data_IF_486353314732
#
_entry.id   IF_486353314732
#
_cell.length_a   1.000
_cell.length_b   1.000
_cell.length_c   1.000
_cell.angle_alpha   90.00
_cell.angle_beta   90.00
_cell.angle_gamma   90.00
#
_symmetry.space_group_name_H-M   'P 1'
#
loop_
_entity.id
_entity.type
_entity.pdbx_description
1 polymer ?
#
# COMPACT_ATOMS: atom_id res chain seq x y z
N UNK A 1 9.16 24.06 3.74
CA UNK A 1 10.16 22.77 3.85
C UNK A 1 8.70 21.71 3.17
N UNK A 2 9.16 21.51 2.19
CA UNK A 2 8.52 20.70 1.54
C UNK A 2 8.49 19.14 2.11
N UNK A 3 7.82 18.46 2.22
CA UNK A 3 7.41 16.92 2.89
C UNK A 3 8.45 16.27 2.30
N UNK A 4 8.94 15.50 3.04
CA UNK A 4 10.24 14.58 2.33
C UNK A 4 9.60 13.65 2.34
N UNK A 5 9.24 12.68 1.15
CA UNK A 5 9.11 11.26 0.43
C UNK A 5 8.86 10.40 1.94
N UNK A 6 8.51 9.74 2.35
CA UNK A 6 8.92 8.61 3.74
C UNK A 6 9.33 7.32 2.30
N UNK A 7 10.50 6.83 3.30
CA UNK A 7 10.66 5.65 3.03
C UNK A 7 10.77 4.57 3.77
N UNK A 8 9.93 3.32 3.13
CA UNK A 8 9.70 2.26 4.13
C UNK A 8 10.34 0.67 3.35
N UNK A 9 11.08 0.40 4.59
CA UNK A 9 11.61 -0.83 3.42
C UNK A 9 10.46 -2.10 3.75
N UNK A 10 10.51 -2.51 2.79
CA UNK A 10 9.55 -3.99 2.54
C UNK A 10 10.00 -5.50 3.71
N UNK A 11 8.97 -5.65 4.20
CA UNK A 11 9.24 -6.68 5.18
C UNK A 11 9.21 -8.32 4.50
N UNK A 12 8.35 -8.47 3.36
CA UNK A 12 8.90 -9.40 2.44
C UNK A 12 8.84 -9.30 0.63
N UNK A 13 9.39 -9.75 -0.20
CA UNK A 13 9.47 -9.62 -1.65
C UNK A 13 8.27 -9.46 -2.05
N UNK A 14 7.06 -10.27 -1.19
CA UNK A 14 5.70 -10.34 -2.10
C UNK A 14 5.02 -8.55 -1.81
N UNK A 15 5.81 -8.15 -0.23
CA UNK A 15 4.38 -6.85 -0.27
C UNK A 15 5.66 -5.12 -1.17
N UNK A 16 6.19 -5.65 -1.87
CA UNK A 16 6.31 -4.64 -3.17
C UNK A 16 5.34 -3.41 -3.15
N UNK A 17 4.06 -3.52 -3.09
CA UNK A 17 2.99 -2.83 -3.79
C UNK A 17 2.50 -2.70 -2.58
N UNK A 18 2.07 -2.67 -1.00
CA UNK A 18 1.62 -2.60 -0.60
C UNK A 18 2.68 -1.51 0.48
N UNK A 19 3.81 -1.46 0.67
CA UNK A 19 4.71 -0.85 0.93
C UNK A 19 5.05 0.58 0.40
N UNK A 20 4.76 0.43 -1.17
CA UNK A 20 4.69 1.92 -2.21
C UNK A 20 3.37 2.40 -1.55
N UNK A 21 2.15 1.85 -1.18
CA UNK A 21 0.82 2.51 -0.49
C UNK A 21 1.28 3.04 0.54
N UNK A 22 1.95 2.80 1.42
CA UNK A 22 2.12 3.00 2.69
C UNK A 22 3.03 4.62 2.94
N UNK A 23 4.37 4.45 1.67
CA UNK A 23 4.68 5.77 1.54
C UNK A 23 4.32 6.58 1.04
N UNK A 24 3.32 6.35 -0.13
CA UNK A 24 1.86 7.72 -0.34
C UNK A 24 1.33 8.14 0.41
N UNK A 25 0.37 7.37 1.16
CA UNK A 25 -0.48 7.51 1.98
C UNK A 25 0.23 8.49 3.24
N UNK A 26 1.57 8.36 3.59
CA UNK A 26 2.50 8.96 5.19
C UNK A 26 3.02 10.33 4.11
N UNK A 27 3.06 10.35 2.90
CA UNK A 27 3.48 11.41 2.39
C UNK A 27 1.99 12.46 2.60
N UNK A 28 0.77 12.11 2.23
CA UNK A 28 0.17 12.64 2.41
C UNK A 28 -0.29 13.28 3.22
N UNK A 29 0.25 12.36 4.54
CA UNK A 29 0.12 12.36 5.77
C UNK A 29 -1.25 11.99 6.27
N UNK A 30 -1.56 10.39 5.81
CA UNK A 30 -2.72 9.52 6.48
C UNK A 30 -1.41 8.45 6.74
N UNK A 31 -1.24 8.15 8.23
CA UNK A 31 -0.87 6.75 8.58
C UNK A 31 -1.62 5.44 8.56
N UNK A 32 -1.12 4.92 7.71
CA UNK A 32 -1.52 3.30 7.82
C UNK A 32 -0.73 2.10 7.98
N UNK A 33 -1.49 1.44 8.76
CA UNK A 33 -0.31 0.05 8.67
C UNK A 33 0.05 -0.55 7.49
N UNK A 34 0.86 -1.24 7.18
CA UNK A 34 1.52 -2.21 6.44
C UNK A 34 0.28 -3.63 6.51
N UNK A 35 -0.02 -3.86 7.86
CA UNK A 35 -1.36 -4.80 7.77
C UNK A 35 -2.64 -4.36 6.91
N UNK A 36 -3.01 -3.01 7.47
CA UNK A 36 -4.28 -3.01 6.81
C UNK A 36 -3.82 -2.54 5.64
N UNK A 37 -3.03 -1.56 4.99
CA UNK A 37 -3.25 -1.76 3.54
C UNK A 37 -3.26 -2.94 2.83
N UNK A 38 -2.47 -4.13 3.53
CA UNK A 38 -1.78 -5.47 3.18
C UNK A 38 -3.50 -5.95 2.53
N UNK A 39 -4.32 -5.85 3.37
CA UNK A 39 -5.90 -6.79 3.93
C UNK A 39 -6.32 -5.99 1.87
N UNK A 40 -6.16 -4.39 1.33
CA UNK A 40 -6.50 -4.21 0.05
C UNK A 40 -5.62 -4.66 -1.11
N UNK A 41 -4.44 -4.96 -0.50
CA UNK A 41 -3.43 -5.73 -1.51
C UNK A 41 -3.21 -7.24 -1.33
N UNK A 42 -4.08 -8.25 -2.09
CA UNK A 42 -3.89 -9.18 -1.97
C UNK A 42 -2.80 -10.06 -2.95
N UNK A 43 -1.73 -9.65 -1.70
CA UNK A 43 -0.75 -10.73 -2.20
C UNK A 43 -0.12 -11.81 -2.81
N UNK A 44 -0.44 -12.27 -4.41
CA UNK A 44 0.25 -13.31 -4.98
C UNK A 44 1.48 -13.67 -5.89
N UNK A 45 1.75 -14.96 -5.65
CA UNK A 45 2.89 -15.32 -6.54
C UNK A 45 3.20 -14.18 -7.79
N UNK A 46 2.01 -13.80 -8.52
CA UNK A 46 2.43 -12.68 -9.30
C UNK A 46 2.87 -11.63 -8.77
N UNK A 47 2.55 -10.68 -7.86
CA UNK A 47 2.51 -10.09 -7.08
C UNK A 47 1.47 -9.28 -6.20
N UNK A 48 1.29 -7.95 -6.33
CA UNK A 48 0.43 -7.66 -5.52
C UNK A 48 -0.82 -6.68 -6.16
N UNK A 49 -1.87 -7.06 -6.39
CA UNK A 49 -3.13 -5.93 -6.84
C UNK A 49 -3.94 -5.49 -5.80
N UNK A 50 -4.70 -4.26 -6.53
CA UNK A 50 -5.27 -3.63 -5.19
C UNK A 50 -6.59 -4.09 -5.73
N UNK A 51 -7.43 -5.02 -4.89
CA UNK A 51 -8.96 -5.34 -4.87
C UNK A 51 -9.14 -4.05 -4.70
N UNK A 52 -10.13 -3.52 -5.78
CA UNK A 52 -10.66 -2.99 -5.46
C UNK A 52 -12.05 -3.31 -5.62
N UNK A 53 -12.68 -3.27 -3.71
CA UNK A 53 -13.60 -3.39 -3.40
C UNK A 53 -14.45 -1.95 -3.49
N UNK A 54 -14.62 -1.13 -4.76
CA UNK A 54 -16.09 -0.66 -4.90
C UNK A 54 -17.41 -1.01 -5.35
N UNK A 55 -18.21 -0.76 -4.91
CA UNK A 55 -19.76 -1.03 -5.24
C UNK A 55 -19.47 -0.90 -7.20
N UNK A 56 -19.11 -2.25 -7.29
CA UNK A 56 -19.87 -2.04 -8.94
C UNK A 56 -20.98 -1.43 -8.81
N UNK A 57 -21.29 -0.13 -9.64
CA UNK A 57 -22.90 0.39 -9.70
C UNK A 57 -23.52 -0.69 -10.93
N UNK A 58 -23.54 -1.87 -10.93
CA UNK A 58 -24.93 -2.66 -10.87
C UNK A 58 -26.45 -3.12 -10.39
#
# INVERSE_FOLDING_TARGET
MGKTFPIYIQSDAMQCGATCLRMICSYYGIDYSLAFISEFCQASNAGVSLKVNLPTGD
#
